data_IF_101095302002
#
_entry.id   IF_101095302002
#
_cell.length_a   1.000
_cell.length_b   1.000
_cell.length_c   1.000
_cell.angle_alpha   90.00
_cell.angle_beta   90.00
_cell.angle_gamma   90.00
#
_symmetry.space_group_name_H-M   'P 1'
#
loop_
_entity.id
_entity.type
_entity.pdbx_description
1 polymer ?
#
# COMPACT_ATOMS: atom_id res chain seq x y z
N UNK A 1 -7.42 -7.12 6.99
CA UNK A 1 -8.24 -6.35 6.83
C UNK A 1 -8.13 -5.64 5.23
N UNK A 2 -8.89 -5.64 4.40
CA UNK A 2 -8.74 -5.36 3.32
C UNK A 2 -8.86 -3.65 2.54
N UNK A 3 -7.26 -3.16 2.41
CA UNK A 3 -6.67 -1.70 2.37
C UNK A 3 -6.59 -1.38 1.30
N UNK A 4 -6.75 -0.48 0.22
CA UNK A 4 -6.52 0.17 -0.96
C UNK A 4 -5.73 1.02 -0.98
N UNK A 5 -4.25 1.51 -1.12
CA UNK A 5 -2.78 2.51 -1.18
C UNK A 5 -3.39 2.84 -2.66
N UNK A 6 -3.57 4.71 -3.02
CA UNK A 6 -3.05 5.12 -3.81
C UNK A 6 -2.73 6.16 -3.79
N UNK A 7 -1.29 5.45 -4.87
CA UNK A 7 -0.22 6.19 -4.70
C UNK A 7 0.98 5.43 -4.37
N UNK A 8 2.37 5.39 -5.35
CA UNK A 8 3.13 3.97 -4.51
C UNK A 8 4.44 5.60 -4.79
N UNK A 9 4.27 6.69 -4.17
CA UNK A 9 5.64 7.60 -3.41
C UNK A 9 6.37 6.60 -2.23
N UNK A 10 7.03 7.13 -1.71
CA UNK A 10 7.94 6.91 -0.84
C UNK A 10 6.69 5.91 0.94
N UNK A 11 5.84 7.12 0.77
CA UNK A 11 4.63 7.39 1.80
C UNK A 11 3.81 6.04 1.81
N UNK A 12 3.50 6.09 0.56
CA UNK A 12 2.38 5.14 0.25
C UNK A 12 3.17 3.72 0.24
N UNK A 13 4.23 3.41 -0.12
CA UNK A 13 5.14 2.25 -0.43
C UNK A 13 4.95 1.78 1.32
N UNK A 14 6.17 2.74 2.09
CA UNK A 14 6.18 2.43 3.57
C UNK A 14 5.07 1.95 4.22
N UNK A 15 3.82 2.69 4.51
CA UNK A 15 2.92 2.54 4.96
C UNK A 15 1.62 1.37 4.64
N UNK A 16 1.94 0.72 3.09
CA UNK A 16 1.45 -0.11 2.93
C UNK A 16 1.97 -1.57 3.24
N UNK A 17 3.21 -1.37 3.12
CA UNK A 17 4.56 -2.28 3.66
C UNK A 17 3.71 -2.61 5.30
N UNK A 18 4.17 -1.65 6.22
CA UNK A 18 3.00 -1.98 7.60
C UNK A 18 2.19 -2.49 7.72
N UNK A 19 1.46 -2.05 6.38
CA UNK A 19 -0.28 -2.43 7.25
C UNK A 19 -0.05 -3.98 6.35
N UNK A 20 0.18 -4.11 5.62
CA UNK A 20 0.59 -5.63 4.94
C UNK A 20 1.39 -6.63 5.75
N UNK A 21 2.39 -6.26 6.74
CA UNK A 21 3.00 -7.00 7.80
C UNK A 21 2.33 -6.76 8.99
N UNK A 22 1.55 -6.20 9.20
CA UNK A 22 0.32 -6.28 10.33
C UNK A 22 -0.67 -7.04 10.05
N UNK A 23 -0.18 -7.95 8.77
CA UNK A 23 -1.48 -8.87 8.31
C UNK A 23 -3.47 -8.44 7.79
N UNK A 24 -2.56 -7.14 7.30
CA UNK A 24 -3.39 -6.59 6.11
C UNK A 24 -3.57 -6.92 4.16
N UNK A 25 -4.53 -7.34 3.66
CA UNK A 25 -4.36 -7.55 2.31
C UNK A 25 -4.54 -6.12 2.18
N UNK A 26 -3.10 -5.92 1.20
CA UNK A 26 -2.64 -4.44 0.57
C UNK A 26 -2.36 -4.17 -0.56
N UNK A 27 -3.43 -3.62 -1.35
CA UNK A 27 -3.29 -3.39 -2.78
C UNK A 27 -2.85 -2.15 -3.32
N UNK A 28 -1.61 -1.87 -4.08
CA UNK A 28 -1.05 -0.42 -4.02
C UNK A 28 -1.37 -0.33 -5.75
N UNK A 29 -2.09 0.86 -5.77
CA UNK A 29 -2.30 1.24 -7.67
C UNK A 29 -2.12 2.89 -7.35
N UNK A 30 -1.39 2.92 -8.27
CA UNK A 30 -0.27 4.05 -8.90
C UNK A 30 -0.63 4.39 -10.52
N UNK A 31 -0.25 5.42 -11.13
CA UNK A 31 -0.86 5.96 -12.09
C UNK A 31 0.40 6.09 -13.29
N UNK A 32 1.72 5.98 -12.09
CA UNK A 32 2.72 5.60 -13.17
C UNK A 32 2.85 4.23 -13.30
N UNK A 33 3.24 4.27 -14.81
CA UNK A 33 3.46 2.90 -15.83
C UNK A 33 4.61 1.69 -15.15
#
# INVERSE_FOLDING_TARGET
>A
MKIAMIGTGYVGLVTGTCFSDSGNDVTCVDIDS
#
